data_IF_974818169523
#
_entry.id   IF_974818169523
#
_cell.length_a   1.000
_cell.length_b   1.000
_cell.length_c   1.000
_cell.angle_alpha   90.00
_cell.angle_beta   90.00
_cell.angle_gamma   90.00
#
_symmetry.space_group_name_H-M   'P 1'
#
loop_
_entity.id
_entity.type
_entity.pdbx_description
1 polymer ?
#
# COMPACT_ATOMS: atom_id res chain seq x y z
N UNK A 1 45.55 9.71 -39.47
CA UNK A 1 44.55 8.54 -40.02
C UNK A 1 43.22 8.91 -38.93
N UNK A 2 41.99 9.18 -39.76
CA UNK A 2 40.76 10.06 -39.22
C UNK A 2 40.33 7.94 -38.53
N UNK A 3 39.34 8.21 -37.25
CA UNK A 3 38.92 7.35 -36.91
C UNK A 3 37.86 6.51 -37.83
N UNK A 4 38.15 5.36 -38.01
CA UNK A 4 37.34 4.86 -39.12
C UNK A 4 35.70 4.43 -38.62
N UNK A 5 34.61 4.84 -39.07
CA UNK A 5 33.00 5.38 -38.90
C UNK A 5 33.10 4.21 -38.28
N UNK A 6 32.87 3.79 -37.14
CA UNK A 6 32.06 1.91 -36.35
C UNK A 6 30.41 2.45 -37.42
N UNK A 7 30.74 0.82 -37.86
CA UNK A 7 28.92 0.40 -38.36
C UNK A 7 28.02 0.24 -37.34
N UNK A 8 26.70 0.92 -37.59
CA UNK A 8 25.60 0.30 -36.79
C UNK A 8 25.46 -0.75 -36.06
N UNK A 9 25.72 -1.73 -37.54
CA UNK A 9 25.93 -3.37 -37.00
C UNK A 9 26.78 -3.54 -36.20
N UNK A 10 28.21 -3.45 -35.97
CA UNK A 10 29.39 -3.50 -35.30
C UNK A 10 29.20 -3.20 -34.17
N UNK A 11 27.66 -2.41 -33.41
CA UNK A 11 28.32 -2.03 -32.04
C UNK A 11 26.95 -3.12 -31.88
N UNK A 12 25.91 -3.37 -32.49
CA UNK A 12 24.46 -4.23 -32.31
C UNK A 12 25.17 -5.65 -32.14
N UNK A 13 26.62 -6.04 -32.85
CA UNK A 13 27.02 -7.45 -32.53
C UNK A 13 28.04 -7.63 -30.90
N UNK A 14 28.87 -6.04 -30.99
CA UNK A 14 29.67 -5.59 -29.70
C UNK A 14 28.09 -5.75 -28.18
N UNK A 15 27.03 -5.30 -28.15
CA UNK A 15 25.95 -5.47 -27.50
C UNK A 15 25.37 -6.66 -27.50
N UNK A 16 25.03 -7.49 -28.34
CA UNK A 16 24.90 -8.70 -28.43
C UNK A 16 25.68 -9.66 -27.67
N UNK A 17 27.23 -9.51 -27.90
CA UNK A 17 28.10 -10.22 -27.26
C UNK A 17 28.28 -9.82 -26.12
N UNK A 18 28.15 -9.13 -25.33
CA UNK A 18 27.81 -8.26 -24.28
C UNK A 18 26.51 -8.61 -23.19
N UNK A 19 25.52 -9.19 -23.67
CA UNK A 19 24.73 -9.60 -22.85
C UNK A 19 23.55 -8.12 -23.11
N UNK A 20 23.67 -7.36 -23.94
CA UNK A 20 22.91 -6.10 -23.96
C UNK A 20 21.92 -5.87 -24.73
N UNK A 21 21.05 -5.16 -24.88
CA UNK A 21 19.89 -4.97 -25.83
C UNK A 21 20.69 -4.40 -26.62
N UNK A 22 19.97 -4.86 -28.05
CA UNK A 22 20.41 -4.40 -29.60
C UNK A 22 19.60 -3.76 -30.06
N UNK A 23 18.60 -2.82 -29.65
CA UNK A 23 17.56 -1.80 -30.09
C UNK A 23 18.21 -0.67 -30.15
N UNK A 24 17.49 0.70 -31.26
CA UNK A 24 18.05 1.86 -30.74
C UNK A 24 19.33 2.25 -31.98
N UNK A 25 19.08 3.71 -31.55
CA UNK A 25 20.22 4.28 -32.79
C UNK A 25 21.71 4.12 -32.12
N UNK A 26 22.71 4.66 -33.78
CA UNK A 26 24.31 4.22 -32.91
C UNK A 26 24.63 4.83 -31.36
N UNK A 27 23.87 6.30 -31.20
CA UNK A 27 24.37 6.87 -29.92
C UNK A 27 24.05 5.97 -28.68
N UNK A 28 22.63 5.19 -28.58
CA UNK A 28 22.02 4.55 -27.40
C UNK A 28 23.11 3.14 -27.38
N UNK A 29 23.42 2.58 -28.44
CA UNK A 29 24.17 1.31 -28.35
C UNK A 29 25.31 1.89 -27.84
N UNK A 30 25.94 3.33 -28.55
CA UNK A 30 27.56 3.54 -27.67
C UNK A 30 27.52 3.86 -26.02
N UNK A 31 26.43 4.43 -25.80
CA UNK A 31 26.37 4.78 -24.72
C UNK A 31 25.75 3.66 -23.85
N UNK A 32 25.23 2.47 -23.96
CA UNK A 32 25.47 1.25 -23.32
C UNK A 32 26.35 0.57 -23.15
N UNK A 33 27.43 0.19 -24.57
CA UNK A 33 28.94 -0.24 -24.29
C UNK A 33 29.67 0.42 -23.19
N UNK A 34 29.35 1.90 -23.49
CA UNK A 34 30.18 2.84 -22.44
C UNK A 34 29.80 2.38 -20.83
N UNK A 35 28.17 2.33 -20.39
CA UNK A 35 27.81 2.10 -19.02
C UNK A 35 27.99 0.76 -18.75
N UNK A 36 28.13 -0.10 -19.50
CA UNK A 36 28.60 -1.65 -19.44
C UNK A 36 30.46 -1.61 -18.91
N UNK A 37 30.79 -1.02 -19.90
CA UNK A 37 32.52 -0.69 -18.70
C UNK A 37 32.75 0.01 -17.70
N UNK A 38 31.57 0.72 -17.56
CA UNK A 38 31.94 1.41 -16.47
C UNK A 38 31.27 0.73 -15.38
N UNK A 39 30.26 -0.22 -15.42
CA UNK A 39 30.00 -1.26 -14.30
C UNK A 39 30.68 -2.21 -13.85
N UNK A 40 31.70 -2.94 -15.41
CA UNK A 40 32.52 -4.07 -14.81
C UNK A 40 33.87 -3.59 -14.36
N UNK A 41 34.11 -2.41 -14.81
CA UNK A 41 35.57 -2.07 -14.12
C UNK A 41 35.53 -1.57 -12.38
N UNK A 42 33.80 -1.83 -12.10
CA UNK A 42 33.21 -1.41 -10.63
C UNK A 42 33.17 -2.74 -10.15
N UNK A 43 32.69 -3.72 -10.87
CA UNK A 43 32.79 -5.02 -10.20
C UNK A 43 34.06 -5.84 -10.26
N UNK A 44 35.18 -6.13 -11.37
CA UNK A 44 36.46 -6.27 -11.61
C UNK A 44 37.18 -5.91 -10.50
N UNK A 45 37.20 -4.43 -9.27
CA UNK A 45 37.82 -4.72 -8.13
C UNK A 45 37.60 -5.80 -7.24
N UNK A 46 38.26 -7.10 -7.78
CA UNK A 46 38.93 -7.81 -6.20
C UNK A 46 40.33 -7.41 -6.27
N UNK A 47 40.21 -7.71 -4.77
CA UNK A 47 41.80 -7.23 -4.14
C UNK A 47 43.28 -7.52 -4.31
N UNK A 48 43.68 -6.71 -5.47
CA UNK A 48 44.99 -7.11 -5.48
C UNK A 48 45.80 -5.14 -6.01
N UNK A 49 46.48 -4.79 -5.02
CA UNK A 49 47.02 -3.72 -5.45
C UNK A 49 46.20 -2.62 -4.98
N UNK A 50 45.73 -2.65 -3.95
CA UNK A 50 45.46 -1.32 -3.07
C UNK A 50 46.29 -0.86 -2.14
N UNK A 51 47.48 0.41 -2.45
CA UNK A 51 48.03 0.88 -1.68
C UNK A 51 47.11 1.24 -0.62
N UNK A 52 47.48 0.86 0.38
CA UNK A 52 46.64 1.10 1.69
C UNK A 52 46.03 2.19 1.91
N UNK A 53 45.08 2.64 2.14
CA UNK A 53 44.56 3.99 2.01
C UNK A 53 45.44 4.03 3.63
N UNK A 54 46.27 4.88 3.39
CA UNK A 54 47.31 5.22 5.04
C UNK A 54 45.81 5.81 5.76
N UNK A 55 45.62 5.05 6.97
CA UNK A 55 44.35 5.37 7.88
C UNK A 55 44.21 7.09 8.48
N UNK A 56 43.74 7.51 7.22
CA UNK A 56 43.41 9.28 7.62
C UNK A 56 43.01 9.36 9.13
N UNK A 57 42.25 8.80 9.38
CA UNK A 57 41.36 9.27 11.12
C UNK A 57 42.55 7.92 12.15
N UNK A 58 42.99 8.73 12.99
CA UNK A 58 43.30 8.32 14.08
C UNK A 58 43.01 8.48 15.47
N UNK A 59 42.43 7.75 16.46
CA UNK A 59 42.24 7.48 17.98
C UNK A 59 42.58 7.56 18.56
N UNK A 60 42.99 8.05 19.71
CA UNK A 60 43.79 7.46 20.69
C UNK A 60 43.56 7.77 22.60
N UNK A 61 43.79 6.35 23.74
CA UNK A 61 42.38 7.06 24.17
C UNK A 61 43.28 6.73 25.74
N UNK A 62 44.52 6.44 25.54
CA UNK A 62 45.29 6.10 26.98
C UNK A 62 46.34 7.07 27.32
N UNK A 63 45.97 7.90 28.38
CA UNK A 63 46.95 8.50 29.45
C UNK A 63 46.22 8.38 30.97
N UNK A 64 46.73 8.22 31.70
CA UNK A 64 46.95 8.00 32.98
C UNK A 64 47.24 9.17 33.45
N UNK A 65 48.00 10.14 33.25
CA UNK A 65 48.28 11.41 33.31
C UNK A 65 47.74 12.50 32.71
N UNK A 66 47.74 14.03 34.14
CA UNK A 66 46.10 14.98 34.52
C UNK A 66 46.69 16.41 33.42
N UNK A 67 47.91 16.09 33.09
CA UNK A 67 48.14 17.57 31.54
C UNK A 67 47.90 17.20 30.41
N UNK A 68 47.36 18.38 29.45
CA UNK A 68 46.60 17.76 28.07
C UNK A 68 48.20 17.88 27.08
N UNK A 69 49.06 18.13 28.12
CA UNK A 69 50.09 18.26 26.99
C UNK A 69 51.55 16.84 26.78
N UNK A 70 50.85 16.34 28.08
CA UNK A 70 51.99 15.05 28.35
C UNK A 70 51.00 14.18 27.26
N UNK A 71 49.42 14.20 27.32
CA UNK A 71 48.73 13.61 26.39
C UNK A 71 49.02 13.77 25.17
N UNK A 72 48.66 14.99 24.55
CA UNK A 72 49.59 15.17 23.05
C UNK A 72 51.04 14.44 22.62
N UNK A 73 51.99 14.56 23.58
CA UNK A 73 53.52 14.41 23.36
C UNK A 73 53.06 12.29 23.15
N UNK A 74 52.66 11.95 24.50
CA UNK A 74 52.63 10.24 23.86
C UNK A 74 51.83 9.85 22.75
N UNK A 75 50.94 10.66 22.12
CA UNK A 75 50.11 10.53 20.95
C UNK A 75 51.02 10.22 20.35
N UNK A 76 51.92 11.40 20.19
CA UNK A 76 53.58 11.64 18.92
C UNK A 76 53.91 10.24 18.58
N UNK A 77 53.93 9.21 19.30
CA UNK A 77 54.86 7.90 19.01
C UNK A 77 54.11 7.01 18.67
N UNK A 78 52.95 6.96 18.53
CA UNK A 78 51.94 6.33 17.69
C UNK A 78 52.12 6.42 16.09
N UNK A 79 52.55 5.30 15.75
CA UNK A 79 52.27 5.21 13.72
C UNK A 79 51.51 5.44 13.48
N UNK A 80 51.63 6.71 12.46
CA UNK A 80 50.77 7.47 11.94
C UNK A 80 50.26 8.90 12.29
N UNK A 81 50.77 9.24 13.66
CA UNK A 81 50.01 10.75 13.86
C UNK A 81 51.16 11.75 13.70
N UNK A 82 52.39 11.41 12.93
CA UNK A 82 53.04 12.42 12.78
C UNK A 82 52.95 13.74 11.78
N UNK A 83 51.77 13.46 11.36
CA UNK A 83 51.26 14.27 10.17
C UNK A 83 49.60 14.71 10.48
N UNK A 84 49.88 16.07 11.06
CA UNK A 84 48.99 16.98 11.81
C UNK A 84 48.46 17.96 12.88
N UNK A 85 47.73 18.78 12.75
CA UNK A 85 47.39 19.61 14.46
C UNK A 85 46.71 18.57 15.24
N UNK A 86 47.10 18.13 16.52
CA UNK A 86 46.26 17.52 17.50
C UNK A 86 45.53 18.08 18.42
N UNK A 87 44.28 18.38 18.83
CA UNK A 87 43.61 18.16 19.87
C UNK A 87 43.29 17.79 20.94
N UNK A 88 42.98 17.82 22.26
CA UNK A 88 42.45 16.87 23.15
C UNK A 88 40.53 16.92 23.45
N UNK A 89 40.17 16.55 23.05
CA UNK A 89 38.58 16.47 23.57
C UNK A 89 38.19 15.32 24.58
N UNK A 90 37.42 15.93 25.29
CA UNK A 90 37.38 15.46 26.60
C UNK A 90 35.70 14.38 26.61
N UNK A 91 35.40 13.20 26.19
CA UNK A 91 34.21 12.65 26.25
C UNK A 91 34.12 11.99 27.10
N UNK A 92 32.36 12.45 28.01
CA UNK A 92 32.62 11.77 29.33
C UNK A 92 33.30 12.03 30.71
N UNK A 93 34.25 12.86 30.28
CA UNK A 93 35.74 12.76 31.41
C UNK A 93 36.50 12.56 31.28
N UNK A 94 36.71 11.61 30.08
CA UNK A 94 37.78 10.81 28.96
C UNK A 94 38.44 11.41 28.55
N UNK A 95 39.77 11.58 28.40
CA UNK A 95 40.42 12.38 27.56
C UNK A 95 40.79 11.89 26.03
N UNK A 96 40.63 11.60 25.14
CA UNK A 96 40.66 10.90 23.73
C UNK A 96 41.57 12.30 23.04
N UNK A 97 42.34 11.66 22.17
CA UNK A 97 43.41 12.42 21.25
C UNK A 97 43.52 12.12 19.93
N UNK A 98 43.15 13.21 18.58
CA UNK A 98 43.07 12.63 17.54
C UNK A 98 43.21 13.97 16.51
N UNK A 99 43.41 13.38 15.26
CA UNK A 99 43.25 14.10 14.35
C UNK A 99 42.18 14.87 14.14
N UNK A 100 41.29 15.87 13.18
CA UNK A 100 40.58 16.31 13.21
C UNK A 100 39.41 15.31 12.46
N UNK A 101 39.64 14.85 11.81
CA UNK A 101 38.60 13.17 11.30
C UNK A 101 38.48 12.24 12.08
N UNK A 102 39.29 11.73 13.32
CA UNK A 102 39.45 10.66 14.04
C UNK A 102 38.43 11.41 15.41
N UNK A 103 38.44 12.61 15.62
CA UNK A 103 37.81 12.84 17.14
C UNK A 103 36.29 12.78 16.37
N UNK A 104 35.80 12.99 14.97
CA UNK A 104 34.35 12.74 14.58
C UNK A 104 34.15 11.41 14.88
N UNK A 105 35.10 10.25 15.02
CA UNK A 105 34.79 9.32 15.48
C UNK A 105 34.21 8.83 16.94
N UNK A 106 34.82 9.64 17.48
CA UNK A 106 34.65 9.56 19.53
C UNK A 106 33.33 9.69 19.71
N UNK A 107 32.53 8.47 20.52
CA UNK A 107 31.26 8.25 21.50
C UNK A 107 29.83 7.85 19.96
N UNK A 108 30.95 7.73 18.47
CA UNK A 108 30.47 6.82 17.58
C UNK A 108 29.36 5.90 18.17
N UNK A 109 30.24 4.68 18.67
CA UNK A 109 29.90 3.47 19.56
C UNK A 109 28.61 3.59 20.32
N UNK A 110 29.02 4.73 21.34
CA UNK A 110 27.80 4.90 22.50
C UNK A 110 26.48 5.35 21.61
N UNK A 111 26.51 6.06 20.57
CA UNK A 111 25.46 6.89 19.64
C UNK A 111 24.67 5.97 18.94
N UNK A 112 25.65 4.62 18.46
CA UNK A 112 24.86 3.30 17.45
C UNK A 112 24.17 3.21 18.71
N UNK A 113 24.96 3.05 20.18
CA UNK A 113 24.02 2.24 20.95
C UNK A 113 22.57 2.81 21.23
N UNK A 114 23.05 4.02 21.47
CA UNK A 114 21.47 5.00 21.79
C UNK A 114 20.94 4.74 20.55
N UNK A 115 21.49 4.78 19.40
CA UNK A 115 20.23 4.85 18.65
C UNK A 115 19.75 3.16 18.15
N UNK A 116 20.47 2.11 18.50
CA UNK A 116 19.66 0.66 18.80
C UNK A 116 18.61 0.68 19.65
N UNK A 117 19.15 1.45 21.00
CA UNK A 117 17.46 1.27 21.99
C UNK A 117 16.78 2.09 21.71
N UNK A 118 16.81 3.42 20.82
CA UNK A 118 15.60 4.10 20.50
C UNK A 118 14.74 3.18 19.10
N UNK A 119 16.04 2.65 18.27
CA UNK A 119 15.32 1.76 17.44
C UNK A 119 14.08 0.32 18.01
N UNK A 120 14.66 -0.26 19.13
CA UNK A 120 14.18 -1.20 19.40
C UNK A 120 12.93 -0.75 20.63
N UNK A 121 12.89 -0.23 21.03
CA UNK A 121 11.67 0.93 21.61
C UNK A 121 10.50 1.27 20.65
N UNK A 122 10.76 2.07 19.85
CA UNK A 122 10.22 2.33 18.45
C UNK A 122 9.29 1.51 18.04
N UNK A 123 10.07 0.13 17.84
CA UNK A 123 9.47 -1.15 16.78
C UNK A 123 8.27 -1.67 17.69
N UNK A 124 8.82 -1.90 19.44
CA UNK A 124 7.57 -2.23 20.29
C UNK A 124 6.65 -1.13 20.10
N UNK A 125 6.96 -0.32 20.43
CA UNK A 125 5.87 1.02 20.45
C UNK A 125 4.91 0.90 19.06
N UNK A 126 5.75 0.41 17.56
CA UNK A 126 4.32 0.08 16.75
C UNK A 126 3.91 -1.12 16.67
N UNK A 127 4.30 -2.17 17.30
CA UNK A 127 3.52 -3.59 17.39
C UNK A 127 2.53 -3.51 17.94
N UNK A 128 2.62 -2.52 19.27
CA UNK A 128 1.78 -2.38 20.05
C UNK A 128 0.76 -1.38 19.89
N UNK A 129 1.04 -0.56 19.24
CA UNK A 129 -0.03 0.28 18.07
C UNK A 129 -0.79 -0.90 16.97
N UNK A 130 0.20 -1.25 16.72
CA UNK A 130 -0.68 -2.26 15.46
C UNK A 130 -1.55 -3.15 16.10
N UNK A 131 -1.42 -4.09 17.63
CA UNK A 131 -2.15 -4.68 17.99
C UNK A 131 -3.88 -4.03 18.54
N UNK A 132 -3.43 -2.79 18.59
CA UNK A 132 -4.89 -1.77 19.88
C UNK A 132 -5.51 -1.64 18.30
N UNK A 133 -4.74 -1.27 16.72
CA UNK A 133 -5.97 -1.12 16.08
C UNK A 133 -6.19 -2.31 15.56
N UNK A 134 -5.92 -3.26 15.68
CA UNK A 134 -7.16 -4.45 15.47
C UNK A 134 -7.50 -4.71 16.28
N UNK A 135 -7.61 -4.76 17.61
CA UNK A 135 -8.48 -4.86 18.43
C UNK A 135 -9.71 -3.50 18.33
N UNK A 136 -9.70 -2.35 18.08
CA UNK A 136 -10.02 -1.19 17.85
C UNK A 136 -11.27 -1.47 16.07
N UNK A 137 -10.82 -2.11 14.97
CA UNK A 137 -11.16 -2.91 14.20
C UNK A 137 -12.06 -3.68 14.58
N UNK A 138 -11.81 -4.88 15.40
CA UNK A 138 -12.51 -5.80 15.35
C UNK A 138 -13.98 -5.11 16.21
N UNK A 139 -13.89 -4.55 17.56
CA UNK A 139 -15.04 -3.59 18.03
C UNK A 139 -15.30 -3.01 16.91
N UNK A 140 -15.27 -2.04 15.69
CA UNK A 140 -15.98 -1.29 14.87
C UNK A 140 -16.88 -2.50 14.05
N UNK A 141 -16.33 -3.49 13.85
CA UNK A 141 -17.64 -4.35 13.04
C UNK A 141 -18.19 -5.11 13.98
N UNK A 142 -18.03 -5.04 15.50
CA UNK A 142 -19.66 -5.52 16.42
C UNK A 142 -20.04 -4.66 16.33
N UNK A 143 -20.16 -3.12 16.72
CA UNK A 143 -20.92 -2.25 16.78
C UNK A 143 -21.37 -2.01 15.43
N UNK A 144 -21.38 -2.34 14.05
CA UNK A 144 -21.55 -2.22 12.78
C UNK A 144 -22.90 -3.01 12.88
N UNK A 145 -22.21 -4.46 13.10
CA UNK A 145 -23.06 -5.47 13.35
C UNK A 145 -24.57 -5.16 13.93
N UNK A 146 -24.24 -4.79 15.12
CA UNK A 146 -25.18 -4.24 16.53
C UNK A 146 -26.19 -3.39 15.18
N UNK A 147 -25.69 -1.98 15.24
CA UNK A 147 -25.84 -0.77 14.30
C UNK A 147 -27.44 -1.36 13.28
N UNK A 148 -27.16 -2.15 12.48
CA UNK A 148 -27.43 -3.04 11.19
C UNK A 148 -28.68 -3.80 11.92
N UNK A 149 -28.22 -4.66 13.07
CA UNK A 149 -29.30 -5.45 13.52
C UNK A 149 -30.60 -4.62 13.85
N UNK A 150 -30.04 -3.32 14.36
CA UNK A 150 -30.78 -2.82 15.51
C UNK A 150 -31.73 -1.76 14.46
N UNK A 151 -31.17 -1.50 13.10
CA UNK A 151 -31.92 -0.46 11.68
C UNK A 151 -32.94 -1.49 11.64
N UNK A 152 -32.97 -2.65 11.45
CA UNK A 152 -33.86 -3.88 10.86
C UNK A 152 -34.80 -4.30 11.96
N UNK A 153 -35.00 -3.99 13.56
CA UNK A 153 -35.85 -4.00 14.59
C UNK A 153 -36.51 -2.56 14.43
N UNK A 154 -36.09 -1.39 13.56
CA UNK A 154 -37.55 -0.41 13.66
C UNK A 154 -38.39 -1.13 12.25
N UNK A 155 -39.31 -1.73 12.84
CA UNK A 155 -40.54 -1.87 11.59
C UNK A 155 -40.48 -1.13 10.38
N UNK A 156 -40.31 0.54 10.77
CA UNK A 156 -40.60 0.96 9.35
C UNK A 156 -39.52 1.47 8.65
N UNK A 157 -37.94 0.99 9.30
CA UNK A 157 -37.27 0.59 8.42
C UNK A 157 -36.81 -0.31 7.37
N UNK A 158 -37.41 -1.34 8.23
CA UNK A 158 -37.65 -2.74 7.37
C UNK A 158 -38.55 -2.94 6.50
N UNK A 159 -39.67 -1.92 6.65
CA UNK A 159 -40.54 -1.76 5.09
C UNK A 159 -39.78 -0.86 4.03
N UNK A 160 -39.17 0.04 4.55
CA UNK A 160 -38.49 0.71 3.53
C UNK A 160 -37.68 0.14 2.96
N UNK A 161 -36.59 -0.83 3.40
CA UNK A 161 -35.91 -1.64 2.37
C UNK A 161 -35.99 -2.82 1.96
N UNK A 162 -37.88 -3.41 2.52
CA UNK A 162 -38.23 -4.16 1.55
C UNK A 162 -39.00 -3.74 0.29
N UNK A 163 -39.57 -2.61 0.45
CA UNK A 163 -40.09 -1.93 -0.71
C UNK A 163 -38.91 -0.83 -1.31
N UNK A 164 -37.69 -0.78 -1.44
CA UNK A 164 -36.87 -0.58 -2.21
C UNK A 164 -36.29 -1.47 -3.51
N UNK A 165 -36.28 -2.80 -2.47
CA UNK A 165 -35.87 -4.05 -3.49
C UNK A 165 -37.05 -4.71 -4.43
N UNK A 166 -38.55 -4.49 -3.73
CA UNK A 166 -39.75 -4.79 -4.88
C UNK A 166 -40.14 -3.86 -5.48
N UNK A 167 -39.68 -2.39 -5.26
CA UNK A 167 -39.84 -1.32 -6.49
C UNK A 167 -38.91 -1.79 -7.29
N UNK A 168 -37.50 -2.07 -7.42
CA UNK A 168 -36.73 -2.93 -8.29
C UNK A 168 -37.03 -3.62 -9.28
N UNK A 169 -37.48 -4.37 -8.63
CA UNK A 169 -38.29 -5.89 -9.21
C UNK A 169 -39.44 -5.20 -10.13
N UNK A 170 -40.09 -4.68 -9.68
CA UNK A 170 -41.31 -4.23 -10.31
C UNK A 170 -40.67 -3.52 -11.61
N UNK A 171 -40.08 -1.92 -11.69
CA UNK A 171 -39.82 -1.18 -12.18
C UNK A 171 -38.53 -1.66 -13.23
N UNK A 172 -37.31 -2.56 -12.90
CA UNK A 172 -36.35 -2.94 -13.67
C UNK A 172 -36.39 -4.32 -13.75
N UNK A 173 -36.58 -4.81 -13.24
CA UNK A 173 -36.91 -6.32 -13.58
C UNK A 173 -38.07 -7.52 -14.11
N UNK A 174 -39.31 -6.52 -14.45
CA UNK A 174 -40.49 -6.97 -14.60
C UNK A 174 -41.33 -8.46 -14.08
N UNK A 175 -40.66 -8.85 -13.38
CA UNK A 175 -41.08 -9.61 -12.43
C UNK A 175 -41.54 -9.47 -10.97
N UNK A 176 -42.32 -8.28 -10.82
CA UNK A 176 -42.99 -8.18 -9.24
C UNK A 176 -43.89 -9.47 -8.61
N UNK A 177 -44.07 -9.76 -8.09
CA UNK A 177 -45.05 -10.72 -7.42
C UNK A 177 -46.04 -9.91 -6.52
N UNK A 178 -47.32 -10.56 -6.30
CA UNK A 178 -48.32 -9.86 -5.24
C UNK A 178 -47.77 -9.69 -4.16
N UNK A 179 -46.87 -9.88 -3.69
CA UNK A 179 -46.36 -10.03 -2.28
C UNK A 179 -45.62 -8.28 -2.74
N UNK A 180 -44.33 -8.60 -3.30
CA UNK A 180 -44.46 -6.99 -3.82
C UNK A 180 -45.31 -6.21 -3.75
N UNK A 181 -46.37 -5.99 -4.53
CA UNK A 181 -47.30 -5.20 -5.07
C UNK A 181 -47.36 -4.43 -3.58
N UNK A 182 -47.91 -5.72 -2.83
CA UNK A 182 -48.73 -5.31 -1.49
C UNK A 182 -47.45 -4.44 -0.87
N UNK A 183 -46.34 -4.63 -0.38
CA UNK A 183 -45.44 -3.98 0.04
C UNK A 183 -45.22 -2.82 -0.72
N UNK A 184 -45.16 -2.86 -1.98
CA UNK A 184 -45.14 -0.96 -2.20
C UNK A 184 -45.96 -0.17 -2.23
N UNK A 185 -47.12 -0.46 -1.86
CA UNK A 185 -48.77 0.36 -1.41
C UNK A 185 -48.57 0.45 0.02
N UNK A 186 -47.87 -0.70 1.09
CA UNK A 186 -48.16 0.24 2.75
C UNK A 186 -47.16 1.14 2.41
N UNK A 187 -46.46 1.39 1.97
CA UNK A 187 -45.68 3.23 2.07
C UNK A 187 -45.51 3.99 1.63
N UNK A 188 -45.76 5.41 1.81
CA UNK A 188 -45.67 6.82 0.95
C UNK A 188 -43.63 6.45 1.24
N UNK A 189 -43.27 6.00 2.07
CA UNK A 189 -41.36 6.37 2.08
C UNK A 189 -40.56 6.10 1.26
N UNK A 190 -39.85 6.95 0.14
CA UNK A 190 -39.44 5.99 -0.96
C UNK A 190 -37.76 6.19 -0.42
N UNK A 191 -37.05 4.56 -0.26
CA UNK A 191 -35.66 4.95 -0.31
C UNK A 191 -34.92 4.74 -1.47
N UNK A 192 -34.34 5.93 -1.42
CA UNK A 192 -33.48 6.55 -2.58
C UNK A 192 -32.18 5.89 -2.67
N UNK A 193 -31.71 4.94 -2.06
CA UNK A 193 -30.31 4.44 -1.76
C UNK A 193 -30.04 3.23 -1.99
N UNK A 194 -29.18 2.26 -2.11
CA UNK A 194 -28.87 1.35 -1.69
C UNK A 194 -28.02 0.89 -0.22
N UNK A 195 -28.52 -0.45 0.38
CA UNK A 195 -28.06 -0.24 1.69
C UNK A 195 -27.59 -1.52 1.70
N UNK A 196 -26.79 -2.32 1.03
CA UNK A 196 -25.97 -3.26 0.59
C UNK A 196 -25.95 -4.69 1.98
N UNK A 197 -25.64 -4.02 3.26
CA UNK A 197 -25.67 -4.58 4.24
C UNK A 197 -26.71 -4.71 5.07
N UNK A 198 -27.50 -3.77 4.48
CA UNK A 198 -28.92 -4.05 5.57
C UNK A 198 -30.06 -4.82 4.90
N UNK A 199 -29.73 -4.69 3.09
CA UNK A 199 -30.97 -5.33 2.17
C UNK A 199 -30.26 -6.90 2.30
N UNK A 200 -28.96 -7.34 2.67
CA UNK A 200 -28.77 -8.44 2.87
C UNK A 200 -29.14 -9.22 4.08
N UNK A 201 -29.08 -8.70 5.09
CA UNK A 201 -29.53 -9.08 6.13
C UNK A 201 -31.51 -9.52 5.88
N UNK A 202 -32.24 -8.70 5.27
CA UNK A 202 -33.60 -9.02 4.85
C UNK A 202 -34.05 -10.50 3.72
N UNK A 203 -32.90 -11.47 3.72
CA UNK A 203 -32.77 -12.54 3.35
C UNK A 203 -32.76 -13.45 3.97
N UNK A 204 -32.45 -13.01 5.58
CA UNK A 204 -32.17 -14.20 6.79
C UNK A 204 -33.34 -14.61 7.97
N UNK A 205 -33.47 -15.56 8.06
CA UNK A 205 -34.87 -15.90 9.01
C UNK A 205 -35.99 -16.69 8.17
N UNK A 206 -36.90 -17.16 8.99
CA UNK A 206 -37.76 -17.94 8.41
C UNK A 206 -38.71 -16.91 7.54
N UNK A 207 -39.00 -16.12 7.72
CA UNK A 207 -39.64 -14.78 7.27
C UNK A 207 -39.02 -13.79 5.81
N UNK A 208 -37.85 -14.61 6.04
CA UNK A 208 -36.79 -13.59 4.91
C UNK A 208 -36.98 -13.47 3.52
N UNK A 209 -36.50 -12.79 3.01
CA UNK A 209 -36.87 -12.59 1.14
C UNK A 209 -36.58 -14.07 0.62
N UNK A 210 -37.15 -14.17 -0.35
CA UNK A 210 -37.25 -15.58 -1.15
C UNK A 210 -36.32 -15.64 -2.67
N UNK A 211 -36.32 -14.28 -2.66
CA UNK A 211 -35.78 -13.82 -4.27
C UNK A 211 -34.39 -13.39 -4.35
N UNK A 212 -33.17 -14.24 -4.21
CA UNK A 212 -32.16 -13.90 -3.93
C UNK A 212 -31.39 -13.53 -5.30
N UNK A 213 -31.84 -13.54 -6.76
CA UNK A 213 -31.87 -13.60 -7.44
C UNK A 213 -32.15 -11.98 -8.07
N UNK A 214 -32.83 -11.35 -7.06
CA UNK A 214 -33.25 -9.93 -7.47
C UNK A 214 -32.42 -9.29 -6.84
N UNK A 215 -32.12 -9.38 -5.46
CA UNK A 215 -30.96 -9.33 -5.00
C UNK A 215 -29.21 -9.11 -5.82
N UNK A 216 -28.93 -9.95 -6.40
CA UNK A 216 -27.67 -10.14 -6.81
C UNK A 216 -27.50 -9.34 -8.36
N UNK A 217 -29.27 -9.21 -8.84
CA UNK A 217 -28.76 -8.78 -10.08
C UNK A 217 -28.92 -7.01 -9.50
N UNK A 218 -29.24 -6.36 -8.18
CA UNK A 218 -28.87 -5.47 -7.78
C UNK A 218 -27.82 -4.61 -7.44
N UNK A 219 -27.28 -5.83 -6.30
CA UNK A 219 -25.81 -5.70 -5.44
C UNK A 219 -24.76 -6.04 -6.15
N UNK A 220 -24.62 -7.08 -7.11
CA UNK A 220 -23.55 -7.83 -8.08
C UNK A 220 -23.37 -9.39 -7.25
N UNK A 221 -23.83 -9.01 -6.10
CA UNK A 221 -23.55 -10.61 -5.34
C UNK A 221 -24.60 -11.27 -4.67
N UNK A 222 -24.60 -12.64 -4.22
CA UNK A 222 -25.36 -13.27 -3.22
C UNK A 222 -25.79 -12.34 -2.14
N UNK A 223 -26.92 -12.29 -1.23
CA UNK A 223 -26.70 -11.52 0.05
C UNK A 223 -26.14 -12.80 1.09
N UNK A 224 -25.78 -14.09 0.95
CA UNK A 224 -25.46 -14.56 1.82
C UNK A 224 -24.25 -14.51 1.98
N UNK A 225 -23.45 -13.78 0.96
CA UNK A 225 -22.02 -13.50 0.88
C UNK A 225 -21.66 -12.12 1.48
N UNK A 226 -22.39 -11.19 1.03
CA UNK A 226 -22.58 -9.83 1.27
C UNK A 226 -22.67 -10.14 2.78
N UNK A 227 -23.58 -10.61 3.31
CA UNK A 227 -23.80 -10.51 4.80
C UNK A 227 -22.41 -10.52 6.26
N UNK A 228 -21.63 -11.43 5.45
CA UNK A 228 -20.20 -11.90 5.74
C UNK A 228 -19.06 -10.56 5.13
N UNK A 229 -19.33 -9.51 4.83
CA UNK A 229 -18.35 -8.59 4.26
C UNK A 229 -18.56 -7.61 5.36
N UNK A 230 -17.24 -7.58 6.18
CA UNK A 230 -17.04 -6.18 6.77
C UNK A 230 -16.16 -4.99 6.63
N UNK A 231 -15.64 -5.22 5.03
CA UNK A 231 -14.99 -3.93 4.71
C UNK A 231 -15.97 -2.90 4.26
N UNK A 232 -16.02 -1.81 4.85
CA UNK A 232 -16.84 -1.01 4.16
C UNK A 232 -17.03 -0.39 2.94
N UNK A 233 -15.55 -0.20 2.31
CA UNK A 233 -15.26 0.17 0.86
C UNK A 233 -16.12 -0.38 0.10
N UNK A 234 -16.14 -1.98 0.15
CA UNK A 234 -16.51 -3.11 -0.67
C UNK A 234 -18.22 -2.63 -0.28
N UNK A 235 -18.92 -2.71 0.82
CA UNK A 235 -20.33 -2.51 0.83
C UNK A 235 -20.38 -1.12 0.56
N UNK A 236 -19.71 -0.13 0.47
CA UNK A 236 -20.25 1.13 0.07
C UNK A 236 -20.56 0.94 -1.56
N UNK A 237 -19.12 0.21 -2.27
CA UNK A 237 -19.20 0.64 -3.77
C UNK A 237 -20.85 -0.81 -4.12
N UNK A 238 -21.22 -1.80 -3.79
CA UNK A 238 -22.10 -2.49 -4.10
C UNK A 238 -23.72 -1.46 -3.75
N UNK A 239 -23.45 -0.95 -2.87
CA UNK A 239 -24.59 0.18 -2.26
C UNK A 239 -24.64 1.19 -3.39
N UNK A 240 -23.65 1.90 -3.63
CA UNK A 240 -23.58 2.84 -5.43
C UNK A 240 -24.28 2.00 -6.15
N UNK A 241 -23.74 1.13 -6.36
CA UNK A 241 -24.30 -0.28 -7.89
C UNK A 241 -25.47 -0.06 -8.02
N UNK A 242 -26.43 -0.43 -6.53
CA UNK A 242 -27.87 -0.38 -6.50
C UNK A 242 -28.33 0.73 -6.70
N UNK A 243 -27.74 1.43 -5.97
CA UNK A 243 -28.24 3.08 -6.17
C UNK A 243 -28.58 3.53 -7.70
N UNK A 244 -27.51 3.61 -8.02
CA UNK A 244 -27.38 3.69 -9.75
C UNK A 244 -28.47 3.01 -10.75
N UNK A 245 -28.49 1.54 -10.65
CA UNK A 245 -29.37 -0.07 -10.96
C UNK A 245 -30.76 0.69 -10.90
N UNK A 246 -31.15 1.09 -9.12
CA UNK A 246 -32.21 1.26 -9.24
C UNK A 246 -33.41 2.04 -9.75
N UNK A 247 -31.94 3.54 -9.81
CA UNK A 247 -32.60 5.18 -9.92
C UNK A 247 -33.64 4.71 -11.67
N UNK A 248 -34.81 5.80 -11.10
CA UNK A 248 -36.10 6.14 -12.22
C UNK A 248 -35.44 7.03 -12.95
N UNK A 249 -34.40 7.85 -12.91
CA UNK A 249 -34.40 9.12 -13.60
C UNK A 249 -33.75 8.93 -14.44
N UNK A 250 -32.34 8.43 -13.93
CA UNK A 250 -31.30 8.43 -14.72
C UNK A 250 -30.84 6.84 -15.00
N UNK A 251 -29.91 6.76 -16.01
CA UNK A 251 -29.36 5.14 -16.36
C UNK A 251 -28.02 5.12 -15.85
N UNK A 252 -27.79 4.13 -15.52
CA UNK A 252 -25.84 3.75 -15.62
C UNK A 252 -25.46 3.67 -16.96
N UNK A 253 -24.14 4.22 -16.60
CA UNK A 253 -23.48 3.87 -18.01
C UNK A 253 -22.86 2.44 -18.19
N UNK A 254 -22.69 1.91 -19.71
CA UNK A 254 -21.87 0.74 -19.55
C UNK A 254 -20.93 0.63 -18.94
N UNK A 255 -19.68 1.75 -19.12
CA UNK A 255 -18.60 0.96 -18.66
C UNK A 255 -18.61 1.39 -16.98
N UNK A 256 -19.40 2.11 -16.20
CA UNK A 256 -19.35 1.51 -15.34
C UNK A 256 -20.04 0.02 -14.39
N UNK A 257 -20.72 -0.09 -14.71
CA UNK A 257 -21.68 -1.75 -15.21
C UNK A 257 -20.33 -2.56 -15.22
N UNK A 258 -19.77 -2.76 -16.33
CA UNK A 258 -18.56 -3.32 -16.69
C UNK A 258 -17.43 -3.48 -15.65
N UNK A 259 -17.10 -2.44 -15.29
CA UNK A 259 -16.19 -1.91 -13.95
C UNK A 259 -16.59 -2.77 -13.02
N UNK A 260 -17.64 -2.73 -12.53
CA UNK A 260 -18.51 -2.86 -11.10
C UNK A 260 -17.85 -4.63 -11.34
N UNK A 261 -18.55 -5.33 -12.89
CA UNK A 261 -18.90 -6.73 -13.06
C UNK A 261 -17.22 -7.12 -12.79
N UNK A 262 -16.58 -6.46 -13.21
CA UNK A 262 -15.14 -6.97 -13.17
C UNK A 262 -14.59 -6.68 -11.57
N UNK A 263 -14.98 -6.10 -10.61
CA UNK A 263 -14.76 -5.68 -9.22
C UNK A 263 -15.44 -6.78 -8.72
N UNK A 264 -16.67 -7.43 -9.17
CA UNK A 264 -17.08 -7.95 -8.85
C UNK A 264 -16.16 -10.09 -8.35
N UNK A 265 -16.17 -9.76 -9.96
CA UNK A 265 -15.84 -11.03 -10.36
C UNK A 265 -14.44 -11.41 -9.89
N UNK A 266 -13.42 -10.12 -9.58
CA UNK A 266 -12.12 -10.45 -8.74
C UNK A 266 -12.31 -10.29 -7.36
N UNK A 267 -13.11 -9.86 -7.01
CA UNK A 267 -13.46 -10.02 -5.57
C UNK A 267 -14.35 -11.45 -5.23
N UNK A 268 -14.89 -11.52 -5.53
CA UNK A 268 -15.27 -13.53 -5.60
C UNK A 268 -13.90 -14.15 -5.83
N UNK A 269 -13.31 -14.12 -6.65
CA UNK A 269 -12.17 -14.91 -7.31
C UNK A 269 -11.20 -14.69 -6.14
N UNK A 270 -10.81 -13.80 -5.24
CA UNK A 270 -10.30 -13.74 -4.58
C UNK A 270 -10.60 -14.18 -3.17
N UNK A 271 -11.90 -15.10 -3.20
CA UNK A 271 -12.42 -15.63 -2.15
C UNK A 271 -12.92 -14.25 -1.21
N UNK A 272 -13.14 -13.28 -1.91
CA UNK A 272 -14.31 -12.38 -0.82
C UNK A 272 -12.71 -11.72 0.02
N UNK A 273 -11.46 -11.73 -0.30
CA UNK A 273 -10.31 -11.06 0.33
C UNK A 273 -10.71 -9.44 0.89
N UNK A 274 -11.22 -8.92 2.10
CA UNK A 274 -11.22 -7.60 2.15
C UNK A 274 -9.70 -7.46 2.98
N UNK A 275 -8.36 -7.74 2.28
CA UNK A 275 -7.56 -6.86 2.38
C UNK A 275 -6.99 -6.41 1.88
N UNK A 276 -8.01 -6.10 0.06
CA UNK A 276 -6.99 -5.71 -0.89
C UNK A 276 -7.09 -4.02 -0.55
N UNK A 277 -7.08 -3.04 -0.25
CA UNK A 277 -6.48 -1.89 -0.04
C UNK A 277 -5.64 -1.81 1.16
N UNK A 278 -5.00 -3.02 1.50
CA UNK A 278 -4.05 -3.40 2.71
C UNK A 278 -2.92 -2.97 2.17
N UNK A 279 -1.83 -2.32 2.49
CA UNK A 279 -0.38 -2.41 2.19
C UNK A 279 0.17 -3.58 2.13
N UNK A 280 1.08 -4.18 0.94
CA UNK A 280 0.75 -5.41 0.99
C UNK A 280 0.13 -6.76 0.48
N UNK A 281 -1.17 -6.36 -0.04
CA UNK A 281 -2.19 -7.08 -0.01
C UNK A 281 -1.92 -7.98 -1.59
N UNK A 282 -2.07 -9.50 -1.66
CA UNK A 282 -1.82 -10.21 -3.09
C UNK A 282 -3.34 -9.91 -3.90
N UNK A 283 -4.26 -8.98 -3.95
CA UNK A 283 -5.60 -8.45 -4.17
C UNK A 283 -5.45 -7.53 -4.81
N UNK A 284 -3.84 -7.12 -5.88
CA UNK A 284 -3.62 -5.74 -6.36
C UNK A 284 -4.87 -5.65 -7.42
N UNK A 285 -4.86 -6.72 -8.21
CA UNK A 285 -6.22 -6.88 -9.22
C UNK A 285 -7.52 -6.12 -8.68
N UNK A 286 -7.73 -6.50 -7.60
CA UNK A 286 -9.13 -6.38 -7.03
C UNK A 286 -9.33 -4.56 -6.33
N UNK A 287 -7.87 -4.23 -6.03
CA UNK A 287 -7.62 -2.78 -6.11
C UNK A 287 -7.67 -2.33 -6.96
N UNK A 288 -7.08 -2.92 -8.00
CA UNK A 288 -7.55 -2.08 -8.96
C UNK A 288 -8.59 -1.74 -9.71
N UNK A 289 -9.08 -2.69 -9.87
CA UNK A 289 -11.05 -2.63 -10.06
C UNK A 289 -11.70 -1.77 -9.08
N UNK A 290 -11.65 -1.83 -7.79
CA UNK A 290 -12.37 -0.26 -7.17
C UNK A 290 -11.89 0.60 -7.41
N UNK A 291 -10.59 0.69 -7.44
CA UNK A 291 -10.33 2.48 -7.96
C UNK A 291 -11.07 2.97 -9.06
N UNK A 292 -10.78 1.85 -10.20
CA UNK A 292 -11.34 1.97 -11.78
C UNK A 292 -12.99 2.68 -11.57
N UNK A 293 -13.64 1.68 -10.68
CA UNK A 293 -15.11 2.13 -10.50
C UNK A 293 -15.27 3.52 -9.87
N UNK A 294 -14.59 4.16 -8.83
CA UNK A 294 -14.83 4.96 -8.41
C UNK A 294 -14.04 6.84 -9.06
N UNK A 295 -13.48 6.25 -9.97
CA UNK A 295 -13.15 7.26 -10.88
C UNK A 295 -13.79 7.02 -12.23
N UNK A 296 -14.66 5.91 -12.29
CA UNK A 296 -15.98 5.96 -13.52
C UNK A 296 -17.23 6.96 -13.46
N UNK A 297 -16.93 7.78 -14.13
CA UNK A 297 -18.57 8.07 -15.02
C UNK A 297 -20.26 7.47 -14.27
N UNK A 298 -20.34 7.13 -13.64
CA UNK A 298 -21.78 6.50 -13.51
C UNK A 298 -23.12 6.39 -13.86
N UNK A 299 -23.38 7.62 -14.24
CA UNK A 299 -24.54 8.08 -15.01
C UNK A 299 -24.31 8.61 -16.63
N UNK A 300 -25.15 7.82 -17.33
CA UNK A 300 -25.17 9.11 -18.50
C UNK A 300 -25.39 10.34 -18.39
N UNK A 301 -24.99 11.58 -19.33
CA UNK A 301 -25.22 12.79 -19.22
C UNK A 301 -26.73 12.62 -20.26
N UNK A 302 -27.47 13.86 -19.76
CA UNK A 302 -28.75 14.16 -20.02
C UNK A 302 -28.36 14.50 -21.22
N UNK A 303 -29.21 14.29 -22.36
CA UNK A 303 -29.06 14.95 -23.84
C UNK A 303 -29.62 16.01 -23.72
#
# INVERSE_FOLDING_TARGET
MPPKATKVEDLRKQCKSAGLDTTGNKADLVKRLKNQKKQKNREELSPADQDDPKYDAILVTKSKTSSEEEIKSEAKDVPGLQEGEHEVQKVRGEPFVGNRRGRGLTGIGERIRALEEKTSALEERASARNLRLSALKDEVNLLWDDVSTLKLCVPEYSRVRNRFISTFKRDKLNNATESDIYIIQEGNTMAHEGDAAVDALLYEGLNGRRDPSAFKELYGMHPADVVKIRHKETIHILSIHAGVRADSRKTGTDEFYRRFAEFVQLFEGSGCDESYLTAGSQCADVARAYWSILDCQMYQDSA
#
